data_IF_607530331597
#
_entry.id   IF_607530331597
#
_cell.length_a   1.000
_cell.length_b   1.000
_cell.length_c   1.000
_cell.angle_alpha   90.00
_cell.angle_beta   90.00
_cell.angle_gamma   90.00
#
_symmetry.space_group_name_H-M   'P 1'
#
loop_
_entity.id
_entity.type
_entity.pdbx_description
1 polymer ?
#
# COMPACT_ATOMS: atom_id res chain seq x y z
N UNK A 1 -44.52 18.22 -69.64
CA UNK A 1 -43.11 17.79 -69.64
C UNK A 1 -42.60 18.61 -67.87
N UNK A 2 -43.92 17.64 -66.93
CA UNK A 2 -43.86 17.80 -65.31
C UNK A 2 -43.09 17.04 -64.46
N UNK A 3 -41.79 17.92 -63.96
CA UNK A 3 -41.40 17.32 -62.40
C UNK A 3 -40.67 18.25 -62.27
N UNK A 4 -40.55 17.95 -60.99
CA UNK A 4 -39.72 18.84 -60.26
C UNK A 4 -40.97 20.33 -59.45
N UNK A 5 -42.10 20.03 -58.64
CA UNK A 5 -42.46 20.76 -58.58
C UNK A 5 -43.20 20.41 -56.71
N UNK A 6 -42.27 19.67 -56.15
CA UNK A 6 -42.76 18.89 -55.09
C UNK A 6 -42.05 17.90 -53.98
N UNK A 7 -40.55 18.59 -53.61
CA UNK A 7 -40.32 17.85 -52.70
C UNK A 7 -39.45 18.30 -51.27
N UNK A 8 -40.53 19.17 -50.69
CA UNK A 8 -40.10 19.99 -49.66
C UNK A 8 -40.65 19.93 -48.81
N UNK A 9 -42.22 19.43 -48.77
CA UNK A 9 -42.84 19.33 -47.81
C UNK A 9 -43.60 18.08 -46.98
N UNK A 10 -42.65 16.46 -47.89
CA UNK A 10 -42.83 15.37 -47.67
C UNK A 10 -42.11 14.88 -46.37
N UNK A 11 -40.77 15.58 -46.42
CA UNK A 11 -39.94 15.00 -45.38
C UNK A 11 -40.39 15.45 -43.33
N UNK A 12 -41.23 16.46 -43.52
CA UNK A 12 -41.41 17.09 -42.12
C UNK A 12 -42.44 16.36 -41.64
N UNK A 13 -43.33 15.82 -42.35
CA UNK A 13 -44.65 14.74 -42.24
C UNK A 13 -43.96 13.69 -41.02
N UNK A 14 -42.88 12.73 -41.92
CA UNK A 14 -42.70 11.27 -41.41
C UNK A 14 -41.67 11.37 -40.47
N UNK A 15 -41.45 12.69 -39.21
CA UNK A 15 -40.67 12.86 -38.21
C UNK A 15 -41.44 12.79 -36.73
N UNK A 16 -42.86 13.29 -37.21
CA UNK A 16 -43.84 13.21 -36.41
C UNK A 16 -44.81 12.11 -36.03
N UNK A 17 -44.75 10.97 -36.90
CA UNK A 17 -45.36 9.89 -36.40
C UNK A 17 -44.35 8.57 -36.15
N UNK A 18 -43.46 8.86 -36.03
CA UNK A 18 -42.43 8.09 -35.18
C UNK A 18 -42.32 8.47 -33.67
N UNK A 19 -42.59 9.23 -33.02
CA UNK A 19 -43.10 9.22 -31.83
C UNK A 19 -43.96 8.85 -30.81
N UNK A 20 -44.71 7.60 -31.21
CA UNK A 20 -45.88 7.17 -31.07
C UNK A 20 -45.94 5.77 -30.62
N UNK A 21 -44.73 4.99 -31.29
CA UNK A 21 -44.95 3.51 -31.05
C UNK A 21 -43.71 2.75 -31.16
N UNK A 22 -42.79 2.60 -30.49
CA UNK A 22 -41.93 1.69 -29.97
C UNK A 22 -41.19 1.56 -29.16
N UNK A 23 -41.57 1.36 -27.63
CA UNK A 23 -40.89 0.72 -26.47
C UNK A 23 -40.10 -0.57 -27.13
N UNK A 24 -39.11 -0.34 -27.20
CA UNK A 24 -37.53 -1.37 -27.22
C UNK A 24 -36.68 -0.45 -26.30
N UNK A 25 -36.15 -0.69 -25.13
CA UNK A 25 -35.43 -0.26 -24.54
C UNK A 25 -33.89 0.12 -25.69
N UNK A 26 -33.29 1.17 -26.22
CA UNK A 26 -31.95 1.62 -26.64
C UNK A 26 -31.16 0.78 -25.26
N UNK A 27 -30.06 -0.02 -26.19
CA UNK A 27 -28.58 -0.64 -25.20
C UNK A 27 -28.35 1.26 -24.54
N UNK A 28 -28.42 1.58 -23.92
CA UNK A 28 -27.76 2.90 -23.43
C UNK A 28 -25.86 2.71 -23.34
N UNK A 29 -25.43 2.48 -24.59
CA UNK A 29 -24.14 2.44 -24.55
C UNK A 29 -23.28 3.38 -23.51
N UNK A 30 -23.18 3.53 -22.49
CA UNK A 30 -22.72 3.92 -21.47
C UNK A 30 -21.13 3.91 -21.97
N UNK A 31 -20.46 5.14 -22.27
CA UNK A 31 -19.17 5.12 -22.58
C UNK A 31 -18.81 4.73 -20.91
N UNK A 32 -18.05 3.14 -21.24
CA UNK A 32 -17.95 2.21 -20.39
C UNK A 32 -16.31 2.32 -19.89
N UNK A 33 -16.30 3.40 -19.06
CA UNK A 33 -14.42 3.63 -18.79
C UNK A 33 -14.17 2.26 -18.27
N UNK A 34 -13.07 1.17 -19.10
CA UNK A 34 -13.25 -0.04 -18.70
C UNK A 34 -12.17 -0.03 -17.77
N UNK A 35 -12.20 -0.55 -16.35
CA UNK A 35 -11.52 -1.12 -15.13
C UNK A 35 -10.48 -1.91 -15.60
N UNK A 36 -9.10 -1.24 -15.91
CA UNK A 36 -7.85 -2.63 -16.09
C UNK A 36 -7.37 -3.03 -15.11
N UNK A 37 -8.37 -4.03 -14.36
CA UNK A 37 -7.94 -4.84 -13.31
C UNK A 37 -6.48 -5.51 -13.28
N UNK A 38 -6.28 -5.88 -14.85
CA UNK A 38 -5.05 -6.53 -14.49
C UNK A 38 -3.97 -5.87 -14.87
N UNK A 39 -3.93 -4.61 -14.32
CA UNK A 39 -2.77 -3.63 -14.03
C UNK A 39 -2.26 -3.45 -12.63
N UNK A 40 -3.33 -3.82 -12.11
CA UNK A 40 -3.78 -4.09 -10.89
C UNK A 40 -3.37 -5.08 -9.53
N UNK A 41 -3.63 -6.61 -10.57
CA UNK A 41 -3.13 -7.43 -10.40
C UNK A 41 -1.47 -7.54 -10.46
N UNK A 42 -1.27 -6.94 -12.01
CA UNK A 42 0.22 -7.35 -12.46
C UNK A 42 1.25 -6.07 -10.71
N UNK A 43 0.38 -4.85 -10.51
CA UNK A 43 1.47 -4.20 -9.58
C UNK A 43 1.60 -5.03 -8.20
N UNK A 44 0.34 -5.66 -7.92
CA UNK A 44 0.24 -6.83 -6.30
C UNK A 44 1.16 -7.52 -6.04
N UNK A 45 1.35 -8.28 -8.09
CA UNK A 45 2.22 -9.57 -7.89
C UNK A 45 3.64 -9.24 -8.21
N UNK A 46 3.47 -7.99 -8.46
CA UNK A 46 5.46 -7.03 -8.22
C UNK A 46 5.79 -6.69 -6.97
N UNK A 47 5.34 -6.66 -6.09
CA UNK A 47 4.99 -6.57 -4.49
C UNK A 47 4.68 -7.87 -3.89
N UNK A 48 4.73 -9.37 -4.39
CA UNK A 48 3.95 -10.53 -3.35
C UNK A 48 2.92 -10.26 -2.46
N UNK A 49 2.00 -9.12 -3.03
CA UNK A 49 1.02 -8.45 -1.95
C UNK A 49 0.12 -9.62 -2.43
N UNK A 50 -0.61 -10.26 -1.52
CA UNK A 50 -1.95 -11.44 -1.70
C UNK A 50 -2.87 -11.55 -0.58
N UNK A 51 -2.52 -10.75 0.24
CA UNK A 51 -3.18 -10.71 1.51
C UNK A 51 -2.73 -9.25 2.26
N UNK A 52 -3.65 -8.69 3.45
CA UNK A 52 -3.50 -7.65 4.30
C UNK A 52 -1.48 -8.18 4.74
N UNK A 53 -1.65 -9.00 5.53
CA UNK A 53 -0.58 -9.58 5.87
C UNK A 53 0.53 -9.27 5.09
N UNK A 54 0.90 -9.76 4.06
CA UNK A 54 1.94 -10.08 2.87
C UNK A 54 2.48 -8.11 3.17
N UNK A 55 0.77 -7.25 2.97
CA UNK A 55 1.54 -6.01 3.01
C UNK A 55 2.43 -5.54 4.27
N UNK A 56 1.83 -5.90 5.45
CA UNK A 56 2.62 -4.90 6.40
C UNK A 56 4.17 -6.16 7.02
N UNK A 57 3.93 -7.38 6.43
CA UNK A 57 5.22 -7.87 6.57
C UNK A 57 6.40 -7.44 5.43
N UNK A 58 6.47 -6.72 4.31
CA UNK A 58 6.94 -5.90 3.90
C UNK A 58 8.42 -5.18 4.64
N UNK A 59 7.40 -4.45 5.64
CA UNK A 59 8.38 -3.35 6.68
C UNK A 59 9.11 -4.24 7.50
N UNK A 60 8.77 -5.49 7.57
CA UNK A 60 9.78 -6.66 8.65
C UNK A 60 10.44 -7.30 7.71
N UNK A 61 10.52 -7.00 6.49
CA UNK A 61 11.68 -7.85 5.69
C UNK A 61 12.80 -7.23 4.74
N UNK A 62 12.33 -5.73 3.94
CA UNK A 62 12.97 -5.15 3.10
C UNK A 62 12.77 -3.53 3.38
N UNK A 63 12.87 -2.44 4.16
CA UNK A 63 12.24 -1.08 4.33
C UNK A 63 12.56 -0.81 3.13
N UNK A 64 14.36 -0.89 2.66
CA UNK A 64 15.06 0.37 1.86
C UNK A 64 14.66 -0.01 0.60
N UNK A 65 14.89 -0.91 0.30
CA UNK A 65 14.46 -1.59 -1.16
C UNK A 65 12.93 -1.51 -1.81
N UNK A 66 12.03 -1.76 -0.90
CA UNK A 66 10.59 -1.61 -1.31
C UNK A 66 10.28 -0.19 -1.56
N UNK A 67 10.93 1.00 -0.23
CA UNK A 67 10.07 2.13 -0.61
C UNK A 67 10.23 2.83 -2.00
N UNK A 68 11.66 2.52 -2.34
CA UNK A 68 12.31 3.22 -4.23
C UNK A 68 10.97 2.73 -5.03
N UNK A 69 10.64 1.61 -4.79
CA UNK A 69 9.36 0.58 -5.72
C UNK A 69 8.26 1.20 -6.08
N UNK A 70 7.96 1.17 -3.80
CA UNK A 70 6.51 1.68 -4.11
C UNK A 70 6.25 3.06 -5.51
N UNK A 71 6.93 4.34 -4.33
CA UNK A 71 6.39 5.26 -4.82
C UNK A 71 6.45 5.71 -6.21
N UNK A 72 7.33 4.95 -7.19
CA UNK A 72 7.43 5.01 -8.77
C UNK A 72 6.23 3.84 -9.03
N UNK A 73 5.96 3.53 -8.75
CA UNK A 73 4.77 2.18 -9.06
C UNK A 73 3.49 2.76 -8.72
N UNK A 74 3.18 3.26 -7.32
CA UNK A 74 2.06 3.51 -7.33
C UNK A 74 1.43 5.02 -8.18
N UNK A 75 2.63 5.50 -8.54
CA UNK A 75 2.19 7.04 -9.50
C UNK A 75 1.51 6.28 -10.89
N UNK A 76 2.34 5.64 -11.03
CA UNK A 76 1.74 4.16 -12.53
C UNK A 76 0.55 4.09 -12.72
N UNK A 77 0.29 3.29 -11.73
CA UNK A 77 -1.24 2.46 -11.16
C UNK A 77 -2.37 3.39 -10.69
N UNK A 78 -2.19 4.38 -10.87
CA UNK A 78 -2.77 5.77 -10.06
C UNK A 78 -4.13 5.90 -10.52
N UNK A 79 -4.22 6.13 -11.86
CA UNK A 79 -5.08 6.14 -13.37
C UNK A 79 -5.89 4.97 -13.18
N UNK A 80 -5.54 3.81 -13.31
CA UNK A 80 -6.15 2.42 -13.40
C UNK A 80 -6.70 2.55 -11.77
N UNK A 81 -6.11 2.03 -10.94
CA UNK A 81 -6.48 2.31 -9.35
C UNK A 81 -7.91 3.47 -9.19
N UNK A 82 -7.95 5.18 -9.94
CA UNK A 82 -9.37 5.70 -9.61
C UNK A 82 -10.06 5.02 -10.49
N UNK A 83 -9.77 4.53 -12.08
CA UNK A 83 -11.00 4.30 -12.68
C UNK A 83 -11.53 3.00 -12.31
N UNK A 84 -10.91 2.09 -11.76
CA UNK A 84 -11.36 0.93 -11.17
C UNK A 84 -12.20 1.26 -9.70
N UNK A 85 -11.46 1.77 -8.60
CA UNK A 85 -11.88 2.58 -8.06
C UNK A 85 -13.64 2.46 -8.13
N UNK A 86 -13.68 3.69 -9.13
CA UNK A 86 -15.03 4.27 -9.04
C UNK A 86 -16.50 3.06 -9.49
N UNK A 87 -16.12 1.89 -10.10
CA UNK A 87 -17.09 0.91 -10.37
C UNK A 87 -16.98 -0.21 -9.20
N UNK A 88 -15.78 -0.89 -8.36
CA UNK A 88 -16.09 -1.22 -7.53
C UNK A 88 -15.02 -0.84 -6.62
N UNK A 89 -15.87 -0.57 -5.41
CA UNK A 89 -14.87 0.41 -4.61
C UNK A 89 -14.99 -0.96 -2.85
N UNK A 90 -14.85 -1.92 -2.80
CA UNK A 90 -14.59 -2.94 -2.43
C UNK A 90 -14.06 -4.08 -3.14
N UNK A 91 -13.87 -4.42 -4.25
CA UNK A 91 -12.69 -5.52 -4.50
C UNK A 91 -11.42 -5.21 -4.28
N UNK A 92 -11.71 -6.82 -4.30
CA UNK A 92 -9.94 -7.36 -3.35
C UNK A 92 -8.77 -6.56 -3.88
N UNK A 93 -8.74 -6.18 -5.29
CA UNK A 93 -7.07 -5.34 -5.42
C UNK A 93 -7.42 -3.61 -5.01
N UNK A 94 -8.74 -3.76 -5.19
CA UNK A 94 -8.75 -2.38 -4.89
C UNK A 94 -7.98 -1.72 -3.10
N UNK A 95 -9.24 -2.54 -2.38
CA UNK A 95 -8.60 -2.96 -1.15
C UNK A 95 -7.17 -3.22 -0.59
N UNK A 96 -6.64 -4.10 -1.23
CA UNK A 96 -5.02 -4.85 -1.34
C UNK A 96 -4.06 -3.05 -1.66
N UNK A 97 -4.54 -2.50 -2.68
CA UNK A 97 -4.08 -1.21 -3.16
C UNK A 97 -4.05 -0.15 -2.57
N UNK A 98 -5.00 0.04 -1.45
CA UNK A 98 -5.40 0.92 -0.41
C UNK A 98 -4.39 0.28 0.74
N UNK A 99 -4.87 -0.63 1.55
CA UNK A 99 -3.28 -1.23 1.96
C UNK A 99 -2.03 -0.84 2.10
N UNK A 100 -1.65 -1.18 0.81
CA UNK A 100 -0.36 -1.15 -0.16
C UNK A 100 0.24 0.32 0.15
N UNK A 101 -1.24 1.64 -0.29
CA UNK A 101 -1.11 2.84 -0.60
C UNK A 101 -0.83 3.43 0.99
N UNK A 102 -1.56 2.80 2.27
CA UNK A 102 -1.20 3.30 3.57
C UNK A 102 0.12 3.02 4.25
N UNK A 103 0.39 1.61 4.08
CA UNK A 103 1.62 1.38 4.13
C UNK A 103 2.91 1.98 3.83
N UNK A 104 2.91 2.46 2.93
CA UNK A 104 3.99 3.81 1.77
C UNK A 104 3.78 4.73 2.08
N UNK A 105 2.40 5.62 2.61
CA UNK A 105 2.56 7.14 3.68
C UNK A 105 3.27 6.12 4.77
N UNK A 106 3.03 5.71 5.52
CA UNK A 106 3.09 5.37 6.97
C UNK A 106 4.87 5.03 7.07
N UNK A 107 5.55 3.80 6.20
CA UNK A 107 6.97 4.13 5.81
C UNK A 107 7.29 4.87 5.40
N UNK A 108 7.19 5.04 4.12
CA UNK A 108 7.71 5.41 2.76
C UNK A 108 8.01 7.12 2.64
N UNK A 109 6.80 7.23 2.29
CA UNK A 109 6.58 9.39 2.24
C UNK A 109 6.98 10.17 3.38
N UNK A 110 7.54 9.26 4.04
CA UNK A 110 7.31 9.87 5.75
C UNK A 110 8.88 11.01 5.77
N UNK A 111 9.20 12.14 5.25
CA UNK A 111 10.47 12.53 5.54
C UNK A 111 9.89 13.14 6.93
N UNK A 112 10.92 13.19 8.08
CA UNK A 112 10.57 13.66 9.04
C UNK A 112 9.51 12.99 10.34
N UNK A 113 8.64 11.69 9.62
CA UNK A 113 8.01 11.20 10.54
C UNK A 113 8.38 10.48 11.76
N UNK A 114 8.24 11.11 12.98
CA UNK A 114 8.81 10.76 14.15
C UNK A 114 7.91 9.18 14.07
N UNK A 115 7.35 8.51 13.81
CA UNK A 115 7.20 7.46 13.51
C UNK A 115 8.29 6.40 13.02
N UNK A 116 8.53 6.57 11.63
CA UNK A 116 9.27 6.06 10.94
C UNK A 116 11.05 5.65 11.55
N UNK A 117 11.20 7.13 12.21
CA UNK A 117 12.25 6.64 12.84
C UNK A 117 12.49 6.04 13.88
N UNK A 118 11.22 5.91 14.75
CA UNK A 118 10.97 4.98 15.87
C UNK A 118 10.99 3.79 15.35
N UNK A 119 10.34 3.43 14.25
CA UNK A 119 10.47 1.91 13.53
C UNK A 119 11.35 1.50 13.59
N UNK A 120 12.35 2.29 12.72
CA UNK A 120 13.72 2.13 12.47
C UNK A 120 14.68 1.28 13.94
N UNK A 121 14.19 1.86 14.47
CA UNK A 121 15.23 1.56 16.00
C UNK A 121 15.10 0.15 16.35
N UNK A 122 13.76 -0.45 16.29
CA UNK A 122 13.42 -1.52 16.77
C UNK A 122 13.14 -2.72 15.43
N UNK A 123 12.91 -2.17 14.27
CA UNK A 123 13.37 -2.66 13.09
C UNK A 123 13.94 -4.20 12.76
N UNK A 124 15.75 -3.71 13.10
CA UNK A 124 16.88 -5.21 13.30
C UNK A 124 15.91 -6.12 14.44
N UNK A 125 14.89 -6.02 15.87
CA UNK A 125 14.26 -6.79 16.59
C UNK A 125 13.33 -7.83 15.48
N UNK A 126 12.64 -6.81 14.95
CA UNK A 126 11.75 -7.46 14.54
C UNK A 126 11.87 -8.22 12.98
N UNK A 127 12.76 -8.18 12.07
CA UNK A 127 13.18 -8.26 11.46
C UNK A 127 13.81 -10.15 11.84
N UNK A 128 14.42 -10.36 13.30
CA UNK A 128 14.79 -11.67 13.49
C UNK A 128 13.52 -12.64 13.88
N UNK A 129 12.42 -11.53 14.20
CA UNK A 129 10.45 -12.48 14.51
C UNK A 129 10.34 -13.05 13.47
N UNK A 130 10.68 -12.68 12.37
CA UNK A 130 9.97 -12.52 10.73
C UNK A 130 9.51 -13.92 11.01
N UNK A 131 10.15 -15.06 10.64
CA UNK A 131 9.41 -16.46 10.68
C UNK A 131 9.08 -16.74 11.62
N UNK A 132 8.55 -16.18 13.17
CA UNK A 132 7.70 -16.39 13.98
C UNK A 132 6.35 -15.87 13.67
N UNK A 133 6.20 -14.75 12.86
CA UNK A 133 5.03 -13.88 12.52
C UNK A 133 3.99 -14.97 11.45
N UNK A 134 4.79 -16.17 10.96
CA UNK A 134 3.79 -16.51 10.08
C UNK A 134 2.76 -17.40 10.59
N UNK A 135 3.31 -17.97 11.72
CA UNK A 135 1.92 -18.33 12.77
C UNK A 135 0.94 -17.17 13.42
N UNK A 136 1.39 -16.01 12.73
CA UNK A 136 0.33 -14.93 13.11
C UNK A 136 -0.83 -14.93 11.80
N UNK A 137 -0.52 -15.59 10.44
CA UNK A 137 -1.69 -15.10 9.68
C UNK A 137 -2.59 -15.75 9.96
N UNK A 138 -3.59 -14.53 9.08
CA UNK A 138 -5.19 -15.06 9.11
C UNK A 138 -5.12 -16.19 8.52
N UNK A 139 -6.82 -16.77 8.43
CA UNK A 139 -7.49 -17.84 7.47
C UNK A 139 -7.47 -17.20 6.00
N UNK A 140 -7.24 -18.10 5.36
CA UNK A 140 -7.40 -17.53 3.84
C UNK A 140 -8.43 -17.14 3.33
N UNK A 141 -8.51 -15.30 2.58
CA UNK A 141 -9.18 -14.79 2.22
C UNK A 141 -9.99 -14.05 3.75
N UNK A 142 -10.09 -14.42 4.74
CA UNK A 142 -10.57 -13.61 5.91
C UNK A 142 -10.96 -12.22 5.95
N UNK A 143 -10.62 -11.53 5.29
CA UNK A 143 -10.75 -9.62 4.94
C UNK A 143 -11.86 -9.86 4.13
N UNK A 144 -12.29 -10.74 3.08
CA UNK A 144 -13.34 -11.04 2.05
C UNK A 144 -14.76 -11.58 3.26
N UNK A 145 -14.57 -11.82 4.26
CA UNK A 145 -15.94 -12.43 4.81
C UNK A 145 -16.85 -11.84 5.06
N UNK A 146 -18.39 -11.95 4.85
CA UNK A 146 -19.42 -11.07 4.61
C UNK A 146 -19.96 -10.23 6.21
N UNK A 147 -19.59 -11.02 7.32
CA UNK A 147 -19.68 -11.22 8.72
C UNK A 147 -18.38 -10.13 9.33
N UNK A 148 -18.60 -8.74 9.15
CA UNK A 148 -17.91 -7.28 10.00
C UNK A 148 -17.58 -8.30 11.45
N UNK A 149 -18.44 -8.74 12.00
CA UNK A 149 -17.83 -9.15 13.50
C UNK A 149 -16.85 -10.17 13.46
N UNK A 150 -17.07 -11.54 12.35
CA UNK A 150 -15.68 -12.60 11.87
C UNK A 150 -14.73 -11.71 11.81
N UNK A 151 -14.74 -11.03 10.35
CA UNK A 151 -13.85 -10.02 10.27
C UNK A 151 -12.61 -9.24 11.66
N UNK A 152 -13.77 -8.61 11.44
CA UNK A 152 -12.66 -7.49 13.50
C UNK A 152 -12.20 -8.86 14.51
N UNK A 153 -13.39 -10.09 14.31
CA UNK A 153 -12.34 -10.42 15.48
C UNK A 153 -11.19 -11.37 14.82
N UNK A 154 -11.25 -11.85 13.55
CA UNK A 154 -10.17 -12.59 13.25
C UNK A 154 -8.73 -11.51 13.10
N UNK A 155 -8.87 -10.02 12.60
CA UNK A 155 -8.37 -9.33 12.35
C UNK A 155 -7.66 -8.90 14.36
N UNK A 156 -8.42 -9.07 14.86
CA UNK A 156 -7.89 -8.71 16.13
C UNK A 156 -6.92 -10.32 17.12
N UNK A 157 -7.64 -11.20 16.54
CA UNK A 157 -6.48 -12.32 16.83
C UNK A 157 -5.14 -12.30 16.26
N UNK A 158 -5.41 -11.36 14.78
CA UNK A 158 -3.90 -11.42 14.04
C UNK A 158 -2.93 -10.42 14.74
N UNK A 159 -3.33 -9.54 15.30
CA UNK A 159 -3.42 -7.92 15.68
C UNK A 159 -2.41 -8.65 17.09
N UNK A 160 -2.77 -9.31 18.04
CA UNK A 160 -2.64 -9.65 19.28
C UNK A 160 -1.85 -10.46 19.18
N UNK A 161 -1.65 -11.66 17.94
CA UNK A 161 -0.51 -12.49 18.02
C UNK A 161 0.94 -11.70 17.56
N UNK A 162 0.62 -10.86 16.97
CA UNK A 162 1.79 -9.87 16.31
C UNK A 162 2.59 -9.20 17.87
N UNK A 163 1.34 -8.74 18.68
CA UNK A 163 1.60 -7.41 19.98
C UNK A 163 2.24 -8.52 20.76
N UNK A 164 2.08 -9.73 20.74
CA UNK A 164 2.71 -10.81 22.00
C UNK A 164 3.80 -11.40 21.61
N UNK A 165 3.89 -11.21 20.58
CA UNK A 165 5.55 -12.20 19.90
C UNK A 165 6.27 -11.00 20.14
N UNK A 166 6.15 -9.75 19.31
CA UNK A 166 7.20 -8.44 19.69
C UNK A 166 7.23 -8.47 21.07
N UNK A 167 6.44 -8.11 21.80
CA UNK A 167 6.27 -7.74 23.42
C UNK A 167 7.28 -8.49 24.48
N UNK A 168 6.98 -9.77 23.94
CA UNK A 168 8.35 -11.07 25.01
C UNK A 168 9.49 -10.55 24.33
N UNK A 169 9.69 -10.83 22.78
CA UNK A 169 10.91 -10.97 22.20
C UNK A 169 11.64 -9.08 22.30
N UNK A 170 11.17 -8.21 21.86
CA UNK A 170 11.33 -6.64 21.10
C UNK A 170 11.01 -5.96 21.85
N UNK A 171 10.36 -6.10 23.17
CA UNK A 171 9.72 -5.13 24.11
C UNK A 171 8.44 -4.48 23.55
N UNK A 172 7.90 -3.58 24.57
CA UNK A 172 6.78 -2.96 24.43
C UNK A 172 6.61 -1.79 23.23
N UNK A 173 7.51 -1.09 23.09
CA UNK A 173 7.93 -0.30 21.85
C UNK A 173 7.65 -1.17 21.02
N UNK A 174 8.47 -1.81 20.67
CA UNK A 174 8.66 -2.88 18.89
C UNK A 174 6.70 -3.32 19.12
N UNK A 175 6.08 -3.80 19.76
CA UNK A 175 4.74 -4.53 19.78
C UNK A 175 4.06 -3.34 18.86
N UNK A 176 4.19 -2.05 20.00
CA UNK A 176 3.57 -0.86 19.65
C UNK A 176 3.43 -0.39 18.38
N UNK A 177 4.56 -0.07 17.66
CA UNK A 177 5.26 -0.27 16.52
C UNK A 177 4.78 -0.72 15.50
N UNK A 178 4.80 -2.49 15.41
CA UNK A 178 3.96 -2.88 15.09
C UNK A 178 2.44 -3.17 14.87
N UNK A 179 2.23 -2.86 16.03
CA UNK A 179 0.31 -2.64 16.03
C UNK A 179 -0.09 -1.82 15.52
N UNK A 180 0.75 -0.33 15.09
CA UNK A 180 0.15 0.56 14.94
C UNK A 180 -0.04 0.64 13.10
N UNK A 181 1.15 -0.09 12.83
CA UNK A 181 1.69 -0.58 11.13
C UNK A 181 0.10 -1.30 11.10
N UNK A 182 0.13 -2.59 11.41
CA UNK A 182 -1.08 -3.52 11.24
C UNK A 182 -2.30 -2.70 11.15
N UNK A 183 -2.56 -2.11 12.19
CA UNK A 183 -3.73 -1.08 12.19
C UNK A 183 -3.90 -0.05 11.07
N UNK A 184 -2.93 0.45 10.44
CA UNK A 184 -3.13 1.46 9.71
C UNK A 184 -3.81 0.82 8.03
N UNK A 185 -3.16 -0.58 7.76
CA UNK A 185 -2.85 -0.92 6.75
C UNK A 185 -4.18 -1.81 6.74
N UNK A 186 -4.66 -2.65 7.47
CA UNK A 186 -5.97 -3.02 7.93
C UNK A 186 -7.13 -2.90 7.73
N UNK A 187 -6.87 -1.46 8.63
CA UNK A 187 -8.05 -0.88 8.26
C UNK A 187 -8.64 0.08 6.87
N UNK A 188 -7.19 0.72 6.24
CA UNK A 188 -7.64 0.78 4.94
C UNK A 188 -8.12 -0.20 3.84
N UNK A 189 -7.58 -1.68 4.27
CA UNK A 189 -7.97 -2.58 3.22
C UNK A 189 -9.86 -3.18 3.40
N UNK A 190 -10.12 -3.19 4.74
CA UNK A 190 -11.03 -3.09 5.18
C UNK A 190 -12.33 -2.21 4.80
N UNK A 191 -11.58 -0.64 4.74
CA UNK A 191 -12.16 0.66 4.67
C UNK A 191 -13.23 0.57 5.30
N UNK A 192 -13.08 0.17 6.54
CA UNK A 192 -13.93 0.51 7.54
C UNK A 192 -12.93 0.03 9.03
N UNK A 193 -13.49 0.98 10.43
CA UNK A 193 -12.88 0.21 11.46
C UNK A 193 -13.37 -0.73 12.30
N UNK A 194 -12.65 -1.00 12.74
CA UNK A 194 -13.00 -2.33 14.08
C UNK A 194 -13.09 -1.85 15.33
N UNK A 195 -14.22 -1.93 16.07
CA UNK A 195 -14.28 -1.57 17.76
C UNK A 195 -12.98 -2.08 18.47
N UNK A 196 -12.56 -1.58 19.25
CA UNK A 196 -11.93 -2.86 20.11
C UNK A 196 -10.54 -3.31 20.08
N UNK A 197 -10.07 -2.65 18.43
CA UNK A 197 -8.42 -3.56 18.63
C UNK A 197 -7.66 -3.59 18.85
N UNK A 198 -7.21 -2.10 19.73
CA UNK A 198 -6.56 -1.25 20.30
C UNK A 198 -6.62 -2.04 22.00
N UNK A 199 -7.40 -3.01 22.24
CA UNK A 199 -7.14 -3.29 23.75
C UNK A 199 -6.31 -4.33 23.33
N UNK A 200 -4.95 -4.33 23.71
CA UNK A 200 -3.65 -5.30 23.88
C UNK A 200 -3.90 -6.18 25.33
N UNK A 201 -3.86 -7.44 25.00
CA UNK A 201 -3.45 -8.09 25.63
C UNK A 201 -2.49 -8.06 26.77
N UNK A 202 -2.30 -8.19 28.34
CA UNK A 202 -1.71 -8.18 29.25
C UNK A 202 -0.28 -9.30 28.93
N UNK A 203 0.83 -9.01 28.27
CA UNK A 203 2.12 -9.62 28.37
C UNK A 203 2.59 -9.55 29.93
N UNK A 204 3.22 -10.75 30.68
CA UNK A 204 3.44 -10.78 31.91
C UNK A 204 5.16 -10.75 32.22
N UNK A 205 5.78 -11.07 30.96
CA UNK A 205 6.84 -11.49 30.62
C UNK A 205 7.83 -10.93 29.32
N UNK A 206 6.89 -9.15 29.38
CA UNK A 206 7.77 -8.57 28.17
C UNK A 206 9.30 -8.18 28.21
N UNK A 207 9.87 -8.43 27.21
CA UNK A 207 11.34 -8.07 27.59
C UNK A 207 11.52 -6.06 27.34
N UNK A 208 12.17 -5.61 28.77
CA UNK A 208 12.36 -4.59 28.47
C UNK A 208 12.57 -3.85 27.55
N UNK A 209 12.01 -2.51 26.96
CA UNK A 209 12.72 -2.41 25.91
C UNK A 209 14.32 -1.23 25.97
N UNK A 210 14.44 -1.07 27.07
CA UNK A 210 16.21 -0.72 27.13
C UNK A 210 17.18 -1.86 26.34
N UNK A 211 16.39 -3.34 26.20
CA UNK A 211 18.05 -3.74 25.58
C UNK A 211 18.03 -3.47 24.46
N UNK A 212 16.94 -2.70 23.48
CA UNK A 212 16.26 -2.40 22.07
C UNK A 212 17.38 -1.19 21.45
N UNK A 213 17.44 -0.12 22.89
CA UNK A 213 18.07 0.87 22.88
C UNK A 213 19.47 0.74 22.62
N UNK A 214 20.23 -0.09 23.25
CA UNK A 214 21.64 -0.24 23.27
C UNK A 214 22.21 -0.74 21.95
N UNK A 215 21.37 -1.46 21.53
CA UNK A 215 21.73 -2.06 19.98
C UNK A 215 21.77 -1.20 19.14
N UNK A 216 20.57 -0.40 18.99
CA UNK A 216 21.02 0.62 17.90
C UNK A 216 21.72 1.74 18.34
N UNK A 217 22.21 2.42 19.25
CA UNK A 217 23.29 3.36 19.67
C UNK A 217 24.78 2.61 19.40
N UNK A 218 24.40 1.37 19.15
CA UNK A 218 25.54 0.55 18.92
C UNK A 218 26.16 0.11 17.28
N UNK A 219 25.28 0.49 16.84
CA UNK A 219 25.37 0.70 15.27
C UNK A 219 25.06 2.38 14.82
N UNK A 220 25.63 2.96 15.84
CA UNK A 220 25.87 4.23 15.58
C UNK A 220 27.00 4.21 14.22
N UNK A 221 26.84 4.65 12.88
CA UNK A 221 26.95 5.20 11.81
C UNK A 221 28.67 5.20 12.10
N UNK A 222 29.95 4.60 12.10
CA UNK A 222 30.97 4.97 11.49
C UNK A 222 31.37 5.11 10.63
N UNK A 223 30.58 6.68 9.76
CA UNK A 223 31.08 7.32 8.71
C UNK A 223 32.59 7.15 8.29
N UNK A 224 32.83 6.15 8.06
CA UNK A 224 34.56 5.53 7.19
C UNK A 224 33.70 5.40 6.17
N UNK A 225 32.83 6.24 5.53
CA UNK A 225 33.52 6.41 3.71
C UNK A 225 33.03 7.77 3.02
N UNK A 226 33.66 8.83 2.84
CA UNK A 226 33.99 10.53 2.51
C UNK A 226 35.31 10.58 2.94
N UNK A 227 36.24 10.30 2.17
CA UNK A 227 37.49 10.57 2.45
C UNK A 227 37.77 10.21 0.94
N UNK A 228 37.24 9.81 0.30
CA UNK A 228 37.52 9.76 -1.15
C UNK A 228 36.99 10.42 -2.00
N UNK A 229 37.29 11.57 -2.01
CA UNK A 229 36.70 12.47 -3.43
C UNK A 229 37.24 14.15 -2.60
N UNK A 230 38.74 14.39 -2.80
CA UNK A 230 39.48 16.07 -2.89
C UNK A 230 40.74 15.98 -2.96
N UNK A 231 41.45 14.85 -3.62
CA UNK A 231 42.96 15.12 -4.19
C UNK A 231 42.99 14.77 -5.22
N UNK A 232 41.83 14.39 -6.32
CA UNK A 232 41.54 14.35 -7.51
C UNK A 232 41.57 15.61 -8.46
N UNK A 233 41.61 17.05 -7.66
CA UNK A 233 41.73 18.40 -8.89
C UNK A 233 42.79 18.84 -8.63
N UNK A 234 43.78 18.68 -7.98
CA UNK A 234 45.24 18.88 -7.85
C UNK A 234 46.01 18.64 -8.43
N UNK A 235 45.90 17.55 -9.09
CA UNK A 235 47.37 16.40 -9.85
C UNK A 235 46.56 17.12 -11.26
N UNK A 236 46.26 17.29 -11.63
CA UNK A 236 45.84 18.14 -12.95
C UNK A 236 46.55 19.21 -13.85
N UNK A 237 46.72 20.30 -12.72
CA UNK A 237 47.64 21.11 -13.17
C UNK A 237 48.74 21.84 -12.83
N UNK A 238 49.23 20.68 -12.38
CA UNK A 238 51.11 20.07 -12.38
C UNK A 238 51.34 19.91 -13.21
N UNK A 239 51.12 18.79 -14.40
CA UNK A 239 51.33 18.69 -15.55
C UNK A 239 51.55 19.50 -16.46
N UNK A 240 50.46 20.42 -16.37
CA UNK A 240 50.60 21.76 -17.63
C UNK A 240 51.86 22.68 -17.40
N UNK A 241 52.44 22.40 -16.26
CA UNK A 241 53.53 23.33 -15.98
C UNK A 241 54.62 23.22 -15.94
N UNK A 242 55.11 21.56 -15.94
CA UNK A 242 56.40 21.25 -16.36
C UNK A 242 56.78 20.32 -17.71
N UNK A 243 56.55 20.68 -18.63
CA UNK A 243 56.61 20.45 -20.31
C UNK A 243 56.54 21.69 -20.92
N UNK A 244 57.14 22.65 -21.59
CA UNK A 244 57.06 23.15 -22.45
C UNK A 244 57.35 23.36 -23.58
#
# INVERSE_FOLDING_TARGET
MSYFKNMREVTFLICLVYLLEIGTGVPQESCEVSCDEDKLIAFLASMEVLSPESIFNLAINELESICSQLTDNLKVIEKSFNDCKTKDARGLYISLIRGVQAFNNRICCADNNPYIKKFYVVHPCLFELRQDFESCNGPADWNEEPDDRKVCKTYKTILDCYYIKSAKVCGQQAAMAMSLLIEDVVENVLGHSCKGINSFPLVKDMMPDKYIERTSSAKGITSSTILVLKIGLLGNIIMLILFP
#
